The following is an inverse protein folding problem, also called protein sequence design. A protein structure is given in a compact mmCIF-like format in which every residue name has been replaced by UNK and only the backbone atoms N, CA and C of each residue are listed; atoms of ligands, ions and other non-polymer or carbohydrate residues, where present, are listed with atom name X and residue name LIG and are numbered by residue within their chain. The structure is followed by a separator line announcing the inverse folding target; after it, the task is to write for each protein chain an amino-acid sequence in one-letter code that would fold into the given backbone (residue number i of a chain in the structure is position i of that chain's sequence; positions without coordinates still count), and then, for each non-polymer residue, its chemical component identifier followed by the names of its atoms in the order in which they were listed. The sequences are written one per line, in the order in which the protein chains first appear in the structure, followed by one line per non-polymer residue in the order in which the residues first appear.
data_IF_720207601930
#
_entry.id   IF_720207601930
#
_cell.length_a   1.000
_cell.length_b   1.000
_cell.length_c   1.000
_cell.angle_alpha   90.00
_cell.angle_beta   90.00
_cell.angle_gamma   90.00
#
_symmetry.space_group_name_H-M   'P 1'
#
loop_
_entity.id
_entity.type
_entity.pdbx_description
1 polymer ?
#
# COMPACT_ATOMS: atom_id res chain seq x y z
N UNK A 1 1.19 -13.04 -12.72
CA UNK A 1 0.09 -12.95 -13.53
C UNK A 1 -0.37 -14.47 -13.64
N UNK A 2 -1.81 -14.55 -13.10
CA UNK A 2 -2.30 -15.86 -13.54
C UNK A 2 -3.54 -15.97 -14.07
N UNK A 3 -3.45 -16.15 -15.66
CA UNK A 3 -4.66 -16.45 -16.53
C UNK A 3 -5.99 -17.16 -15.79
N UNK A 4 -5.77 -18.23 -15.11
CA UNK A 4 -7.23 -18.59 -13.98
C UNK A 4 -7.96 -17.82 -12.89
N UNK A 5 -6.88 -17.00 -12.32
CA UNK A 5 -7.33 -16.10 -11.48
C UNK A 5 -8.36 -15.05 -12.32
N UNK A 6 -9.79 -14.20 -11.21
CA UNK A 6 -10.91 -13.00 -12.05
C UNK A 6 -9.85 -11.90 -12.03
N UNK A 7 -8.82 -11.69 -11.62
CA UNK A 7 -8.39 -10.24 -11.65
C UNK A 7 -7.37 -10.77 -12.86
N UNK A 8 -6.21 -11.94 -13.23
CA UNK A 8 -5.45 -11.93 -13.50
C UNK A 8 -3.94 -11.97 -12.56
N UNK A 9 -4.72 -11.86 -11.40
CA UNK A 9 -3.52 -12.14 -10.16
C UNK A 9 -4.13 -13.00 -8.85
N UNK A 10 -3.88 -13.65 -8.13
CA UNK A 10 -4.23 -14.33 -6.97
C UNK A 10 -3.63 -13.60 -5.51
N UNK A 11 -3.58 -12.40 -5.84
CA UNK A 11 -3.72 -11.51 -4.67
C UNK A 11 -5.26 -11.44 -4.02
N UNK A 12 -5.70 -11.37 -2.67
CA UNK A 12 -6.60 -11.24 -2.68
C UNK A 12 -6.94 -9.59 -1.99
N UNK A 13 -8.00 -9.38 -1.39
CA UNK A 13 -8.34 -7.68 -0.68
C UNK A 13 -7.59 -7.95 0.50
N UNK A 14 -7.63 -8.94 1.13
CA UNK A 14 -7.57 -9.46 2.84
C UNK A 14 -5.61 -9.59 2.92
N UNK A 15 -5.03 -10.21 1.81
CA UNK A 15 -3.47 -10.36 1.73
C UNK A 15 -3.17 -8.80 0.91
N UNK A 16 -3.25 -8.46 0.12
CA UNK A 16 -2.74 -6.93 -0.06
C UNK A 16 -2.96 -6.05 1.06
N UNK A 17 -3.90 -6.02 1.84
CA UNK A 17 -4.18 -4.81 2.85
C UNK A 17 -3.72 -4.89 4.10
N UNK A 18 -3.28 -6.58 4.57
CA UNK A 18 -2.75 -7.05 5.59
C UNK A 18 -0.79 -6.77 5.33
N UNK A 19 -0.78 -7.04 4.02
CA UNK A 19 1.23 -6.76 3.73
C UNK A 19 1.09 -5.29 3.49
N UNK A 20 0.51 -4.15 3.28
CA UNK A 20 -0.27 -2.65 3.00
C UNK A 20 0.02 -2.26 4.43
N UNK A 21 -0.50 -2.22 5.22
CA UNK A 21 -1.04 -2.16 6.41
C UNK A 21 0.15 -2.50 7.32
N UNK A 22 1.17 -3.44 7.16
CA UNK A 22 2.17 -3.93 7.95
C UNK A 22 3.15 -2.57 7.41
N UNK A 23 3.78 -1.88 6.13
CA UNK A 23 4.47 -1.01 5.81
C UNK A 23 3.78 0.03 6.28
N UNK A 24 2.65 0.50 6.24
CA UNK A 24 2.31 1.72 6.81
C UNK A 24 2.18 2.00 8.76
N UNK A 25 2.24 0.80 9.13
CA UNK A 25 2.62 0.03 10.83
C UNK A 25 3.87 0.94 11.32
N UNK A 26 4.76 0.59 10.14
CA UNK A 26 6.42 0.62 10.48
C UNK A 26 6.89 1.95 10.07
N UNK A 27 5.23 2.98 9.15
CA UNK A 27 6.14 4.33 9.27
C UNK A 27 6.85 4.08 7.77
N UNK A 28 6.65 3.31 6.90
CA UNK A 28 7.62 3.13 5.53
C UNK A 28 7.23 3.95 4.41
N UNK A 29 5.67 4.25 4.43
CA UNK A 29 4.50 4.52 3.50
C UNK A 29 4.22 5.99 3.82
N UNK A 30 3.86 6.77 2.88
CA UNK A 30 2.75 7.86 2.82
C UNK A 30 1.13 7.96 1.75
N UNK A 31 1.93 7.40 1.04
CA UNK A 31 0.90 6.77 -0.11
C UNK A 31 0.91 5.56 -0.70
N UNK A 32 -0.08 4.80 -0.60
CA UNK A 32 -0.82 3.45 -0.63
C UNK A 32 -1.82 3.40 -1.98
N UNK A 33 -2.17 2.29 -2.58
CA UNK A 33 -3.55 2.32 -3.73
C UNK A 33 -2.83 0.73 -3.92
N UNK A 34 -3.12 0.95 -5.37
CA UNK A 34 -2.87 -0.22 -6.36
C UNK A 34 -2.98 -0.33 -8.00
N UNK A 35 -2.59 -0.86 -8.58
CA UNK A 35 -2.15 -1.15 -9.56
C UNK A 35 -3.02 -2.71 -10.73
N UNK A 36 -2.64 -2.98 -11.37
CA UNK A 36 -2.79 -3.98 -11.69
C UNK A 36 -3.59 -5.19 -11.09
N UNK A 37 -5.04 -5.97 -11.73
CA UNK A 37 -5.17 -6.84 -10.39
C UNK A 37 -6.29 -6.11 -9.38
N UNK A 38 -5.78 -5.00 -8.80
CA UNK A 38 -6.41 -4.44 -7.84
C UNK A 38 -7.76 -3.99 -7.94
N UNK A 39 -8.99 -3.95 -7.13
CA UNK A 39 -10.23 -4.06 -7.56
C UNK A 39 -10.43 -2.96 -6.51
N UNK A 40 -12.12 -2.47 -6.53
CA UNK A 40 -12.50 -1.53 -5.23
C UNK A 40 -12.68 -2.20 -3.77
N UNK A 41 -12.51 -3.41 -3.48
CA UNK A 41 -12.42 -4.24 -2.75
C UNK A 41 -11.25 -4.10 -1.86
N UNK A 42 -9.88 -4.08 -2.69
CA UNK A 42 -8.79 -3.68 -2.05
C UNK A 42 -8.48 -2.59 -1.68
N UNK A 43 -8.94 -1.78 -2.38
CA UNK A 43 -8.95 -0.01 -2.26
C UNK A 43 -9.37 0.12 -0.57
N UNK A 44 -10.52 -0.38 -0.59
CA UNK A 44 -11.38 -0.72 0.63
C UNK A 44 -10.68 -0.95 2.09
N UNK A 45 -10.43 -2.07 1.35
CA UNK A 45 -9.35 -3.18 2.49
C UNK A 45 -8.42 -2.20 2.80
N UNK A 46 -7.69 -2.18 2.38
CA UNK A 46 -6.14 -0.68 2.48
C UNK A 46 -6.28 0.11 2.97
N UNK A 47 -7.86 0.52 2.97
CA UNK A 47 -8.66 1.48 3.46
C UNK A 47 -8.44 1.48 4.90
N UNK A 48 -9.18 0.52 5.60
CA UNK A 48 -9.40 -0.25 6.88
C UNK A 48 -8.51 -0.45 7.47
N UNK A 49 -7.61 -0.65 6.90
CA UNK A 49 -6.34 -1.21 7.61
C UNK A 49 -5.60 0.07 7.68
N UNK A 50 -5.27 0.98 6.89
CA UNK A 50 -4.36 2.23 7.37
C UNK A 50 -5.04 3.44 7.40
N UNK A 51 -6.25 3.77 7.75
CA UNK A 51 -6.96 4.59 8.12
C UNK A 51 -6.55 5.36 9.34
N UNK A 52 -6.43 3.79 10.73
CA UNK A 52 -6.33 4.43 12.04
C UNK A 52 -4.76 4.56 12.01
N UNK A 53 -3.70 4.63 11.42
CA UNK A 53 -2.63 4.75 11.38
C UNK A 53 -2.09 6.21 11.11
N UNK A 54 -0.90 7.05 11.73
CA UNK A 54 -0.17 8.16 11.35
C UNK A 54 0.59 8.01 10.06
N UNK A 55 0.23 8.70 9.08
CA UNK A 55 1.45 8.97 8.07
C UNK A 55 2.75 9.01 8.20
N UNK A 56 3.49 8.39 7.72
CA UNK A 56 5.45 8.29 8.12
C UNK A 56 5.74 10.06 8.04
N UNK A 57 6.60 10.41 9.31
CA UNK A 57 7.32 12.00 9.44
C UNK A 57 8.13 12.01 8.20
N UNK A 58 8.40 12.81 7.63
CA UNK A 58 9.43 13.44 6.94
C UNK A 58 10.29 13.99 7.73
N UNK A 59 11.32 13.48 7.46
CA UNK A 59 12.82 14.19 7.50
C UNK A 59 13.13 15.21 6.69
N UNK A 60 13.38 16.57 7.45
CA UNK A 60 13.01 18.34 6.76
C UNK A 60 14.88 17.37 5.84
N UNK A 61 15.76 16.81 6.18
CA UNK A 61 16.96 16.31 5.62
C UNK A 61 16.60 15.71 4.36
N UNK A 62 16.84 16.22 3.31
CA UNK A 62 16.71 15.64 2.01
C UNK A 62 17.98 14.48 1.73
N UNK A 63 16.93 13.66 1.73
CA UNK A 63 17.80 12.20 1.57
C UNK A 63 18.66 12.67 0.11
N UNK A 64 18.63 13.09 -0.75
CA UNK A 64 19.10 13.52 -2.09
C UNK A 64 19.95 14.79 -1.51
N UNK A 65 21.11 14.98 -0.78
CA UNK A 65 21.31 16.35 -1.38
C UNK A 65 21.89 16.41 -2.26
N UNK A 66 22.70 16.19 -3.24
CA UNK A 66 22.92 16.32 -4.13
C UNK A 66 22.04 16.73 -5.26
N UNK A 67 20.80 16.69 -5.08
CA UNK A 67 19.71 17.02 -5.62
C UNK A 67 18.84 18.30 -5.22
N UNK A 68 19.26 19.07 -4.33
CA UNK A 68 18.81 19.94 -3.69
C UNK A 68 19.33 21.85 -3.85
#
# INVERSE_FOLDING_TARGET
PNPMSDTGFDETPEVTSRLVGEFAAEGLVNIVGGCCGTTPAHIGAIHDKVAPLPGRVLQRNVFYKEAA
#
